data_IF_972200490845
#
_entry.id   IF_972200490845
#
_cell.length_a   1.000
_cell.length_b   1.000
_cell.length_c   1.000
_cell.angle_alpha   90.00
_cell.angle_beta   90.00
_cell.angle_gamma   90.00
#
_symmetry.space_group_name_H-M   'P 1'
#
loop_
_entity.id
_entity.type
_entity.pdbx_description
1 polymer ?
#
# COMPACT_ATOMS: atom_id res chain seq x y z
N UNK A 1 -35.66 24.92 -22.89
CA UNK A 1 -36.51 24.02 -21.70
C UNK A 1 -35.70 23.23 -21.03
N UNK A 2 -35.77 23.22 -19.70
CA UNK A 2 -34.83 22.38 -18.57
C UNK A 2 -35.42 20.82 -18.71
N UNK A 3 -33.91 20.63 -19.52
CA UNK A 3 -34.15 19.25 -19.58
C UNK A 3 -33.34 18.83 -17.85
N UNK A 4 -34.45 17.90 -17.11
CA UNK A 4 -33.57 17.08 -15.95
C UNK A 4 -34.37 15.97 -15.75
N UNK A 5 -33.36 15.13 -14.50
CA UNK A 5 -33.53 13.46 -14.40
C UNK A 5 -32.79 13.33 -13.33
N UNK A 6 -32.94 11.81 -13.15
CA UNK A 6 -32.15 10.83 -12.55
C UNK A 6 -31.58 10.20 -13.37
N UNK A 7 -29.63 10.19 -13.21
CA UNK A 7 -28.87 9.58 -14.26
C UNK A 7 -28.95 8.24 -14.15
N UNK A 8 -30.18 7.55 -13.68
CA UNK A 8 -30.31 5.64 -13.48
C UNK A 8 -31.68 6.10 -14.82
N UNK A 9 -32.18 6.98 -15.20
CA UNK A 9 -33.25 7.12 -16.67
C UNK A 9 -32.33 6.78 -17.97
N UNK A 10 -31.65 8.58 -17.54
CA UNK A 10 -31.18 8.66 -18.78
C UNK A 10 -29.78 8.45 -18.57
N UNK A 11 -28.75 7.94 -19.22
CA UNK A 11 -27.22 8.12 -18.89
C UNK A 11 -26.53 9.37 -18.94
N UNK A 12 -25.74 9.71 -18.66
CA UNK A 12 -25.08 11.22 -18.94
C UNK A 12 -24.32 10.84 -20.19
N UNK A 13 -23.69 10.07 -20.51
CA UNK A 13 -23.29 9.72 -21.87
C UNK A 13 -24.06 10.51 -22.97
N UNK A 14 -25.37 9.87 -22.92
CA UNK A 14 -26.54 10.05 -23.63
C UNK A 14 -27.26 11.39 -23.63
N UNK A 15 -27.05 12.36 -22.17
CA UNK A 15 -27.30 13.75 -22.24
C UNK A 15 -26.55 14.46 -22.92
N UNK A 16 -25.14 14.28 -22.60
CA UNK A 16 -24.09 14.83 -23.60
C UNK A 16 -24.36 14.68 -25.52
N UNK A 17 -24.78 13.43 -25.49
CA UNK A 17 -24.59 13.42 -27.17
C UNK A 17 -26.14 14.11 -27.27
N UNK A 18 -26.98 14.44 -26.93
CA UNK A 18 -28.37 15.35 -26.76
C UNK A 18 -28.00 16.38 -26.77
N UNK A 19 -27.61 17.17 -26.21
CA UNK A 19 -26.93 18.34 -25.81
C UNK A 19 -25.89 18.69 -27.39
N UNK A 20 -25.20 17.94 -27.47
CA UNK A 20 -24.19 18.22 -28.82
C UNK A 20 -25.23 18.14 -29.95
N UNK A 21 -26.02 17.28 -30.29
CA UNK A 21 -26.80 17.02 -31.51
C UNK A 21 -27.48 18.27 -31.73
N UNK A 22 -28.41 19.06 -30.56
CA UNK A 22 -29.01 19.72 -30.67
C UNK A 22 -28.55 21.44 -30.65
N UNK A 23 -26.98 21.15 -30.45
CA UNK A 23 -26.27 22.58 -30.21
C UNK A 23 -26.34 23.40 -29.54
N UNK A 24 -26.55 23.16 -28.18
CA UNK A 24 -27.28 23.38 -27.09
C UNK A 24 -26.33 24.65 -26.34
N UNK A 25 -26.89 25.73 -26.22
CA UNK A 25 -25.55 26.29 -24.95
C UNK A 25 -26.54 26.20 -23.60
N UNK A 26 -25.48 26.75 -22.41
CA UNK A 26 -25.57 26.68 -21.19
C UNK A 26 -25.29 25.83 -20.11
N UNK A 27 -25.70 25.57 -18.99
CA UNK A 27 -24.79 24.56 -17.83
C UNK A 27 -25.87 23.61 -17.90
N UNK A 28 -24.80 22.22 -17.51
CA UNK A 28 -25.18 21.28 -17.47
C UNK A 28 -24.42 21.25 -15.70
N UNK A 29 -25.29 20.63 -14.93
CA UNK A 29 -25.30 20.68 -13.82
C UNK A 29 -25.34 19.24 -13.15
N UNK A 30 -24.47 18.46 -12.33
CA UNK A 30 -24.53 16.70 -12.20
C UNK A 30 -24.87 17.13 -10.64
N UNK A 31 -25.42 16.02 -9.84
CA UNK A 31 -24.91 16.26 -8.64
C UNK A 31 -25.50 14.42 -8.07
N UNK A 32 -24.42 14.04 -7.20
CA UNK A 32 -23.95 12.63 -6.86
C UNK A 32 -23.81 12.67 -5.19
N UNK A 33 -25.42 12.32 -4.32
CA UNK A 33 -25.24 12.20 -2.99
C UNK A 33 -24.47 11.25 -2.32
N UNK A 34 -24.02 10.09 -3.05
CA UNK A 34 -23.53 8.90 -2.57
C UNK A 34 -21.80 9.36 -2.51
N UNK A 35 -21.58 10.20 -3.54
CA UNK A 35 -20.17 10.97 -3.81
C UNK A 35 -19.84 11.90 -2.99
N UNK A 36 -21.18 12.53 -2.15
CA UNK A 36 -21.23 13.63 -1.70
C UNK A 36 -20.66 14.81 -2.56
N UNK A 37 -20.51 14.91 -3.87
CA UNK A 37 -19.79 15.90 -5.35
C UNK A 37 -21.11 16.34 -5.83
N UNK A 38 -20.55 17.35 -6.82
CA UNK A 38 -21.37 18.19 -7.44
C UNK A 38 -20.08 18.58 -8.88
N UNK A 39 -20.43 17.95 -10.15
CA UNK A 39 -20.05 18.74 -11.13
C UNK A 39 -21.16 19.59 -12.06
N UNK A 40 -20.42 20.95 -12.71
CA UNK A 40 -21.16 21.89 -13.89
C UNK A 40 -20.27 21.78 -14.96
N UNK A 41 -20.55 22.03 -15.68
CA UNK A 41 -20.17 21.74 -16.99
C UNK A 41 -20.96 22.91 -18.22
N UNK A 42 -20.59 23.36 -18.61
CA UNK A 42 -20.29 24.86 -19.92
C UNK A 42 -20.66 24.22 -21.11
N UNK A 43 -21.55 24.97 -21.99
CA UNK A 43 -22.14 24.10 -23.41
C UNK A 43 -22.31 25.03 -23.62
N UNK A 44 -21.22 25.53 -25.22
CA UNK A 44 -21.59 26.52 -26.23
C UNK A 44 -21.73 25.94 -27.72
N UNK A 45 -22.84 25.89 -28.51
CA UNK A 45 -23.11 25.25 -29.44
C UNK A 45 -22.78 23.63 -29.49
N UNK A 46 -23.30 23.16 -28.54
CA UNK A 46 -23.06 21.19 -28.27
C UNK A 46 -21.45 20.81 -27.88
N UNK A 47 -20.82 22.12 -27.87
CA UNK A 47 -19.03 21.82 -27.45
C UNK A 47 -18.75 22.05 -25.68
N UNK A 48 -18.11 21.30 -25.30
CA UNK A 48 -17.85 21.91 -24.10
C UNK A 48 -16.67 22.68 -23.66
N UNK A 49 -16.58 24.00 -22.98
CA UNK A 49 -16.31 25.43 -23.21
C UNK A 49 -15.48 25.07 -21.87
N UNK A 50 -16.11 24.69 -20.65
CA UNK A 50 -15.67 24.72 -19.47
C UNK A 50 -16.12 23.53 -18.20
N UNK A 51 -15.38 23.60 -17.24
CA UNK A 51 -16.45 22.34 -16.40
C UNK A 51 -15.58 22.69 -14.98
N UNK A 52 -16.02 22.49 -13.80
CA UNK A 52 -15.62 22.85 -12.80
C UNK A 52 -16.64 21.54 -11.55
N UNK A 53 -15.79 21.01 -10.46
CA UNK A 53 -16.27 20.30 -9.99
C UNK A 53 -16.28 20.38 -8.57
N UNK A 54 -17.31 20.40 -7.34
CA UNK A 54 -17.27 20.61 -6.04
C UNK A 54 -15.80 20.41 -5.45
N UNK A 55 -15.59 19.37 -5.38
CA UNK A 55 -14.60 18.70 -4.31
C UNK A 55 -13.62 18.43 -5.72
N UNK A 56 -12.95 19.60 -5.87
CA UNK A 56 -11.75 18.90 -7.46
C UNK A 56 -10.75 18.68 -6.02
N UNK A 57 -10.30 17.20 -6.22
CA UNK A 57 -8.86 16.94 -5.94
C UNK A 57 -7.39 17.58 -6.42
N UNK A 58 -7.69 18.00 -7.49
CA UNK A 58 -6.25 18.88 -8.21
C UNK A 58 -6.86 20.51 -8.40
N UNK A 59 -6.67 21.49 -7.43
CA UNK A 59 -6.98 22.65 -7.78
C UNK A 59 -5.83 23.22 -8.83
N UNK A 60 -6.03 23.91 -10.08
CA UNK A 60 -4.84 24.12 -10.40
C UNK A 60 -4.26 25.23 -9.84
N UNK A 61 -3.80 25.79 -8.71
CA UNK A 61 -2.76 26.50 -7.91
C UNK A 61 -2.16 25.55 -7.73
N UNK A 62 -2.70 24.55 -7.02
CA UNK A 62 -1.63 23.58 -6.83
C UNK A 62 -0.73 22.55 -7.73
N UNK A 63 -1.54 22.18 -8.90
CA UNK A 63 -1.09 21.22 -10.14
C UNK A 63 -0.25 22.74 -10.57
N UNK A 64 -0.10 23.63 -10.78
CA UNK A 64 0.99 24.64 -11.40
C UNK A 64 2.22 24.16 -10.37
N UNK A 65 1.84 24.65 -9.01
CA UNK A 65 3.01 24.50 -8.06
C UNK A 65 3.46 23.40 -8.49
N UNK A 66 3.25 21.99 -8.21
CA UNK A 66 3.55 20.82 -8.02
C UNK A 66 4.58 20.34 -9.70
N UNK A 67 3.71 20.75 -10.78
CA UNK A 67 4.47 20.43 -11.75
C UNK A 67 5.89 21.69 -11.88
N UNK A 68 6.14 22.06 -11.05
CA UNK A 68 6.98 23.53 -10.93
C UNK A 68 7.00 24.53 -11.99
N UNK A 69 5.80 24.58 -12.48
CA UNK A 69 5.76 25.95 -13.50
C UNK A 69 5.28 26.99 -12.64
N UNK A 70 5.05 27.21 -11.51
CA UNK A 70 4.51 28.13 -10.26
C UNK A 70 5.84 27.90 -9.12
N UNK A 71 6.31 29.11 -8.51
CA UNK A 71 6.56 28.98 -7.19
C UNK A 71 5.79 29.26 -6.06
N UNK A 72 5.77 29.02 -4.78
CA UNK A 72 5.01 29.07 -3.86
C UNK A 72 4.80 30.55 -4.27
N UNK A 73 5.85 31.51 -3.59
CA UNK A 73 5.73 33.04 -4.13
C UNK A 73 4.84 33.64 -5.19
N UNK A 74 4.55 32.78 -6.08
CA UNK A 74 3.70 33.58 -7.47
C UNK A 74 2.16 32.45 -7.29
N UNK A 75 1.93 31.80 -6.34
CA UNK A 75 0.57 31.67 -6.14
C UNK A 75 -0.04 32.14 -4.97
N UNK A 76 0.75 32.89 -4.05
CA UNK A 76 0.50 33.52 -2.46
C UNK A 76 0.35 34.95 -3.09
N UNK A 77 1.68 35.66 -4.01
CA UNK A 77 0.86 36.64 -4.86
C UNK A 77 -0.05 37.08 -5.43
N UNK A 78 -0.42 35.77 -6.25
CA UNK A 78 -2.14 36.01 -7.36
C UNK A 78 -3.19 35.98 -6.15
N UNK A 79 -2.98 34.42 -5.18
CA UNK A 79 -3.86 34.79 -3.99
C UNK A 79 -4.27 35.88 -3.30
N UNK A 80 -2.94 36.89 -3.05
CA UNK A 80 -3.33 37.87 -2.57
C UNK A 80 -4.07 39.18 -2.86
N UNK A 81 -3.51 39.13 -4.53
CA UNK A 81 -4.54 39.96 -5.78
C UNK A 81 -6.04 39.27 -5.80
N UNK A 82 -6.28 38.48 -5.66
CA UNK A 82 -7.68 37.63 -5.75
C UNK A 82 -8.36 38.03 -4.77
N UNK A 83 -7.80 38.16 -3.28
CA UNK A 83 -8.33 38.48 -1.99
C UNK A 83 -8.46 40.09 -1.69
N UNK A 84 -8.15 41.11 -2.50
CA UNK A 84 -7.87 42.11 -2.57
C UNK A 84 -9.34 42.88 -2.84
N UNK A 85 -10.22 43.93 -2.67
CA UNK A 85 -11.66 44.08 -2.80
C UNK A 85 -11.83 45.19 -4.21
N UNK A 86 -12.25 43.81 -5.18
CA UNK A 86 -12.77 44.44 -6.88
C UNK A 86 -12.01 43.98 -7.58
N UNK A 87 -11.30 42.96 -6.97
CA UNK A 87 -10.64 42.05 -8.48
C UNK A 87 -11.37 40.80 -8.80
N UNK A 88 -12.30 40.61 -9.87
CA UNK A 88 -12.75 39.86 -10.29
C UNK A 88 -12.09 38.40 -10.91
N UNK A 89 -10.96 38.55 -10.89
CA UNK A 89 -10.18 37.57 -11.77
C UNK A 89 -10.14 36.74 -11.31
N UNK A 90 -9.43 35.11 -11.60
CA UNK A 90 -10.03 33.84 -11.33
C UNK A 90 -8.11 34.26 -11.19
N UNK A 91 -7.66 32.97 -10.73
CA UNK A 91 -6.40 32.85 -10.23
C UNK A 91 -5.47 32.68 -11.49
N UNK A 92 -5.86 31.91 -12.27
CA UNK A 92 -5.58 31.64 -13.62
C UNK A 92 -5.07 32.87 -14.66
N UNK A 93 -5.80 33.22 -14.57
CA UNK A 93 -5.66 35.12 -15.67
C UNK A 93 -4.68 35.65 -14.66
N UNK A 94 -4.90 35.97 -13.52
CA UNK A 94 -4.30 36.81 -12.25
C UNK A 94 -2.30 36.18 -12.37
N UNK A 95 -2.32 35.13 -12.69
CA UNK A 95 -0.67 34.07 -12.97
C UNK A 95 -0.34 34.31 -14.26
N UNK A 96 -1.24 34.40 -15.14
CA UNK A 96 -0.85 35.11 -16.39
C UNK A 96 -0.70 36.53 -16.67
N UNK A 97 -1.01 37.13 -16.19
CA UNK A 97 -1.31 38.92 -16.06
C UNK A 97 0.62 39.11 -14.65
N UNK A 98 0.56 38.27 -14.10
CA UNK A 98 1.81 38.35 -13.19
C UNK A 98 3.18 37.40 -13.96
N UNK A 99 2.82 37.03 -15.10
CA UNK A 99 4.24 36.57 -16.05
C UNK A 99 4.70 35.26 -15.61
N UNK A 100 3.45 34.77 -14.40
CA UNK A 100 4.31 33.26 -14.00
C UNK A 100 4.08 32.16 -15.21
N UNK A 101 2.78 32.11 -15.92
CA UNK A 101 2.70 31.19 -16.67
C UNK A 101 1.80 31.82 -18.30
N UNK A 102 2.25 31.26 -19.14
CA UNK A 102 1.88 31.76 -20.59
C UNK A 102 0.24 31.31 -20.73
N UNK A 103 -0.58 32.17 -21.67
CA UNK A 103 -1.60 31.96 -22.03
C UNK A 103 -1.99 30.40 -22.39
N UNK A 104 -1.32 30.03 -23.03
CA UNK A 104 -0.83 28.37 -24.10
C UNK A 104 -0.82 27.55 -22.84
N UNK A 105 -0.19 27.80 -20.91
CA UNK A 105 0.62 26.83 -20.70
C UNK A 105 -0.94 26.81 -19.84
N UNK A 106 -2.07 28.08 -19.29
CA UNK A 106 -3.39 28.30 -18.77
C UNK A 106 -4.38 27.43 -19.39
N UNK A 107 -4.19 27.81 -20.97
CA UNK A 107 -5.28 26.66 -21.91
C UNK A 107 -5.11 25.39 -21.34
N UNK A 108 -3.56 24.74 -21.84
CA UNK A 108 -3.39 23.23 -21.38
C UNK A 108 -3.72 22.66 -20.22
N UNK A 109 -3.93 23.88 -19.07
CA UNK A 109 -4.02 23.09 -17.70
C UNK A 109 -5.26 22.89 -17.45
N UNK A 110 -6.03 24.38 -17.87
CA UNK A 110 -7.63 24.55 -17.95
C UNK A 110 -8.32 22.96 -19.00
N UNK A 111 -7.57 23.14 -20.13
CA UNK A 111 -8.37 22.00 -20.76
C UNK A 111 -8.24 20.65 -19.71
N UNK A 112 -7.14 20.11 -19.11
CA UNK A 112 -6.77 18.65 -18.74
C UNK A 112 -7.84 18.88 -17.54
N UNK A 113 -7.98 19.97 -17.10
CA UNK A 113 -9.12 19.86 -15.56
C UNK A 113 -10.46 19.85 -16.13
N UNK A 114 -10.74 20.70 -17.18
CA UNK A 114 -11.95 20.12 -17.94
C UNK A 114 -12.28 18.38 -18.10
N UNK A 115 -11.39 17.68 -18.63
CA UNK A 115 -11.49 17.03 -19.23
C UNK A 115 -11.35 15.67 -17.72
N UNK A 116 -10.90 15.68 -16.93
CA UNK A 116 -10.82 15.17 -15.74
C UNK A 116 -12.14 15.31 -14.88
N UNK A 117 -12.89 16.43 -14.92
CA UNK A 117 -14.00 16.95 -14.62
C UNK A 117 -15.27 16.22 -15.28
N UNK A 118 -14.81 16.24 -16.47
CA UNK A 118 -16.06 15.18 -17.31
C UNK A 118 -15.81 13.85 -17.02
N UNK A 119 -14.51 13.03 -16.72
CA UNK A 119 -14.46 11.62 -16.86
C UNK A 119 -15.05 11.57 -15.74
N UNK A 120 -15.08 12.01 -14.33
CA UNK A 120 -15.34 12.08 -13.45
C UNK A 120 -17.26 11.99 -13.53
N UNK A 121 -17.60 12.90 -13.68
CA UNK A 121 -19.00 13.07 -13.80
C UNK A 121 -19.84 11.71 -14.90
N UNK A 122 -18.49 11.50 -15.79
CA UNK A 122 -19.18 9.80 -16.63
C UNK A 122 -19.18 8.67 -16.18
N UNK A 123 -18.52 9.14 -15.16
CA UNK A 123 -18.18 7.56 -13.83
C UNK A 123 -19.22 7.40 -13.09
N UNK A 124 -20.14 8.25 -13.40
CA UNK A 124 -21.43 8.55 -12.19
C UNK A 124 -22.19 7.98 -12.66
N UNK A 125 -22.49 7.10 -12.38
CA UNK A 125 -23.76 5.30 -12.31
C UNK A 125 -25.21 6.20 -11.96
N UNK A 126 -25.29 7.06 -11.16
CA UNK A 126 -26.44 7.72 -9.95
C UNK A 126 -26.23 9.07 -10.09
N UNK A 127 -27.37 9.75 -9.50
CA UNK A 127 -27.20 10.91 -9.32
C UNK A 127 -28.37 11.63 -10.31
N UNK A 128 -28.46 13.04 -9.91
CA UNK A 128 -29.35 13.98 -10.41
C UNK A 128 -28.72 14.89 -11.55
N UNK A 129 -29.16 15.17 -12.90
CA UNK A 129 -28.72 15.86 -14.09
C UNK A 129 -29.45 17.17 -14.39
N UNK A 130 -29.38 18.33 -14.20
CA UNK A 130 -30.11 19.55 -14.77
C UNK A 130 -29.61 20.42 -15.83
N UNK A 131 -30.08 20.48 -16.67
CA UNK A 131 -29.39 21.90 -18.09
C UNK A 131 -30.66 22.64 -17.57
N UNK A 132 -30.06 24.08 -17.77
CA UNK A 132 -30.32 25.29 -18.35
C UNK A 132 -29.49 26.06 -19.22
N UNK A 133 -30.45 26.90 -20.27
CA UNK A 133 -30.17 27.47 -21.17
C UNK A 133 -30.07 28.48 -20.95
N UNK A 134 -28.88 29.77 -21.34
CA UNK A 134 -28.69 30.78 -21.10
C UNK A 134 -27.53 31.20 -21.53
N UNK A 135 -27.25 32.70 -21.30
CA UNK A 135 -25.65 32.95 -21.37
C UNK A 135 -24.91 32.67 -20.50
N UNK A 136 -23.23 32.48 -21.16
CA UNK A 136 -22.39 31.75 -20.34
C UNK A 136 -21.38 32.98 -19.71
N UNK A 137 -22.05 33.86 -18.88
CA UNK A 137 -21.07 35.23 -18.24
C UNK A 137 -20.40 34.86 -17.39
N UNK A 138 -20.20 33.32 -16.93
CA UNK A 138 -19.64 33.13 -15.59
C UNK A 138 -18.44 32.41 -15.85
N UNK A 139 -17.88 31.75 -17.45
CA UNK A 139 -16.85 31.15 -17.98
C UNK A 139 -16.20 32.07 -18.18
N UNK A 140 -14.69 32.03 -18.13
CA UNK A 140 -13.40 33.03 -18.15
C UNK A 140 -12.83 33.08 -19.70
N UNK A 141 -12.77 34.21 -20.09
CA UNK A 141 -12.71 34.22 -22.03
C UNK A 141 -11.25 33.87 -22.02
N UNK A 142 -10.59 34.11 -21.21
CA UNK A 142 -8.55 34.16 -21.35
C UNK A 142 -8.43 32.53 -21.49
N UNK A 143 -9.17 31.25 -20.74
CA UNK A 143 -8.74 30.11 -20.41
C UNK A 143 -9.90 29.71 -21.04
N UNK A 144 -11.19 29.77 -21.75
CA UNK A 144 -12.25 28.75 -22.46
C UNK A 144 -11.38 27.80 -23.17
N UNK A 145 -11.74 27.09 -23.11
CA UNK A 145 -11.14 25.65 -24.05
C UNK A 145 -12.58 25.11 -25.51
N UNK A 146 -12.24 24.65 -26.11
CA UNK A 146 -12.97 24.31 -27.23
C UNK A 146 -13.07 22.71 -27.06
N UNK A 147 -13.67 21.88 -26.47
CA UNK A 147 -13.41 20.86 -26.85
C UNK A 147 -14.56 19.57 -27.13
N UNK A 148 -14.75 19.43 -28.07
CA UNK A 148 -15.62 18.50 -28.76
C UNK A 148 -16.04 17.50 -28.13
N UNK A 149 -17.37 17.37 -27.83
CA UNK A 149 -18.07 16.54 -27.21
C UNK A 149 -18.04 15.06 -27.23
N UNK A 150 -18.12 15.31 -28.78
CA UNK A 150 -17.90 13.45 -29.15
C UNK A 150 -16.66 13.20 -29.14
N UNK A 151 -15.41 14.06 -28.93
CA UNK A 151 -14.30 13.33 -28.35
C UNK A 151 -13.94 12.87 -26.76
N UNK A 152 -14.93 13.56 -26.39
CA UNK A 152 -14.79 13.27 -24.92
C UNK A 152 -15.43 11.91 -24.50
N UNK A 153 -16.99 12.04 -25.11
CA UNK A 153 -17.15 10.81 -25.34
C UNK A 153 -16.56 9.56 -25.77
N UNK A 154 -15.57 9.34 -26.82
CA UNK A 154 -15.21 8.36 -27.33
C UNK A 154 -13.55 8.04 -26.13
N UNK A 155 -13.08 9.48 -25.76
CA UNK A 155 -12.15 8.86 -24.69
C UNK A 155 -12.51 8.25 -23.57
N UNK A 156 -13.72 8.62 -23.29
CA UNK A 156 -14.54 8.15 -21.75
C UNK A 156 -14.62 6.61 -22.39
N UNK A 157 -15.34 6.33 -23.15
CA UNK A 157 -15.59 5.22 -23.58
C UNK A 157 -14.35 4.23 -23.48
N UNK A 158 -13.45 4.79 -24.46
CA UNK A 158 -11.66 3.88 -24.14
C UNK A 158 -10.87 3.86 -22.98
N UNK A 159 -11.83 4.99 -21.94
CA UNK A 159 -11.16 4.95 -20.82
C UNK A 159 -11.49 3.59 -19.62
N UNK A 160 -12.92 3.16 -20.08
CA UNK A 160 -13.61 2.56 -19.56
C UNK A 160 -13.66 1.01 -19.80
N UNK A 161 -13.40 1.10 -21.09
CA UNK A 161 -12.90 -0.37 -21.87
C UNK A 161 -11.24 -0.53 -21.30
N UNK A 162 -10.83 -0.02 -21.29
CA UNK A 162 -9.16 0.32 -20.88
C UNK A 162 -9.14 -0.59 -19.25
N UNK A 163 -10.34 0.49 -18.55
CA UNK A 163 -10.20 0.22 -16.78
C UNK A 163 -10.57 -1.09 -16.66
N UNK A 164 -11.50 -1.73 -17.53
CA UNK A 164 -12.21 -3.24 -17.30
C UNK A 164 -10.60 -4.48 -17.44
N UNK A 165 -9.70 -4.10 -18.26
CA UNK A 165 -8.89 -4.49 -18.34
C UNK A 165 -7.53 -4.57 -17.06
N UNK A 166 -7.25 -3.74 -17.02
CA UNK A 166 -6.51 -2.80 -15.67
C UNK A 166 -7.02 -3.14 -14.65
N UNK A 167 -8.51 -3.56 -14.04
CA UNK A 167 -9.12 -4.00 -13.06
C UNK A 167 -8.91 -5.10 -12.23
N UNK A 168 -8.66 -6.66 -13.37
CA UNK A 168 -7.95 -7.61 -12.70
C UNK A 168 -6.75 -7.29 -12.18
N UNK A 169 -5.77 -6.34 -12.21
CA UNK A 169 -4.20 -6.72 -11.72
C UNK A 169 -4.50 -5.40 -10.84
N UNK A 170 -5.04 -4.32 -11.22
CA UNK A 170 -4.90 -3.13 -10.77
C UNK A 170 -6.56 -3.14 -9.57
N UNK A 171 -7.14 -3.49 -8.45
CA UNK A 171 -8.61 -3.61 -8.19
C UNK A 171 -8.84 -2.80 -7.60
N UNK A 172 -7.72 -1.75 -6.45
CA UNK A 172 -8.54 -0.17 -6.62
C UNK A 172 -6.72 0.28 -6.72
N UNK A 173 -7.11 1.84 -6.24
CA UNK A 173 -6.04 2.91 -5.99
C UNK A 173 -4.83 2.89 -5.10
N UNK A 174 -5.34 1.55 -3.69
CA UNK A 174 -4.21 1.52 -2.73
C UNK A 174 -3.30 1.19 -3.19
N UNK A 175 -3.22 0.14 -4.06
CA UNK A 175 -2.31 -1.41 -4.42
C UNK A 175 -1.17 0.00 -4.51
N UNK A 176 -0.11 -0.78 -4.00
CA UNK A 176 1.58 -0.39 -3.72
C UNK A 176 2.46 -0.86 -5.09
N UNK A 177 3.05 -0.37 -6.65
CA UNK A 177 3.74 -1.17 -7.20
C UNK A 177 4.86 -1.11 -6.38
N UNK A 178 5.94 -2.28 -7.11
CA UNK A 178 7.04 -2.80 -6.26
C UNK A 178 8.29 -3.27 -7.93
N UNK A 179 9.58 -2.70 -7.59
CA UNK A 179 10.58 -3.26 -9.14
C UNK A 179 10.30 -4.95 -8.95
N UNK A 180 10.24 -5.53 -9.81
CA UNK A 180 10.38 -6.91 -10.14
C UNK A 180 11.85 -7.46 -10.08
N UNK A 181 12.14 -8.39 -8.80
CA UNK A 181 13.15 -9.38 -8.62
C UNK A 181 13.95 -9.46 -10.46
N UNK A 182 15.47 -9.11 -10.31
CA UNK A 182 16.11 -9.54 -11.85
C UNK A 182 15.50 -10.67 -11.63
N UNK A 183 15.38 -10.93 -13.19
CA UNK A 183 15.38 -12.00 -14.19
C UNK A 183 16.83 -12.45 -14.81
N UNK A 184 17.07 -13.75 -14.72
CA UNK A 184 18.42 -14.20 -15.48
C UNK A 184 18.04 -14.34 -16.80
N UNK A 185 18.63 -13.83 -17.75
CA UNK A 185 18.80 -13.46 -18.92
C UNK A 185 17.48 -12.39 -20.22
N UNK A 186 17.01 -11.30 -19.03
CA UNK A 186 16.22 -10.07 -19.62
C UNK A 186 17.11 -9.20 -20.77
N UNK A 187 17.11 -8.83 -22.07
CA UNK A 187 17.15 -8.48 -22.92
C UNK A 187 16.79 -6.81 -22.44
N UNK A 188 17.61 -6.11 -22.99
CA UNK A 188 17.47 -4.07 -22.94
C UNK A 188 15.94 -3.93 -22.96
N UNK A 189 15.77 -3.13 -22.15
CA UNK A 189 14.13 -2.83 -21.68
C UNK A 189 14.32 -1.19 -22.15
N UNK A 190 13.10 -1.14 -23.60
CA UNK A 190 12.68 0.07 -24.51
C UNK A 190 11.91 0.60 -23.78
N UNK A 191 12.13 1.60 -22.65
CA UNK A 191 10.72 2.40 -22.04
C UNK A 191 10.82 3.61 -22.55
N UNK A 192 9.23 4.21 -22.92
CA UNK A 192 9.34 5.49 -23.27
C UNK A 192 9.31 6.41 -22.14
N UNK A 193 9.55 7.71 -22.44
CA UNK A 193 9.93 8.73 -21.43
C UNK A 193 8.79 8.73 -20.21
N UNK A 194 7.85 8.30 -20.46
CA UNK A 194 6.53 8.32 -19.33
C UNK A 194 6.66 7.73 -18.23
N UNK A 195 6.82 6.03 -18.93
CA UNK A 195 7.49 4.39 -18.43
C UNK A 195 8.52 5.04 -17.51
N UNK A 196 9.95 5.71 -18.02
CA UNK A 196 11.04 5.88 -16.93
C UNK A 196 9.91 7.19 -15.71
N UNK A 197 10.07 7.99 -15.99
CA UNK A 197 9.65 8.82 -15.44
C UNK A 197 8.64 7.81 -14.08
N UNK A 198 7.63 6.79 -14.89
CA UNK A 198 6.86 6.21 -14.00
C UNK A 198 7.68 5.37 -13.20
N UNK A 199 8.84 4.72 -13.52
CA UNK A 199 9.95 3.84 -12.40
C UNK A 199 10.87 4.66 -11.43
N UNK A 200 10.77 5.67 -11.67
CA UNK A 200 11.65 6.77 -10.98
C UNK A 200 10.96 7.08 -9.80
N UNK A 201 9.54 6.77 -9.51
CA UNK A 201 8.93 7.26 -8.15
C UNK A 201 8.31 5.61 -7.66
N UNK A 202 8.87 4.35 -8.15
CA UNK A 202 8.46 3.12 -7.51
C UNK A 202 9.46 3.33 -6.57
N UNK A 203 8.98 3.65 -4.75
CA UNK A 203 9.75 2.98 -3.94
C UNK A 203 9.22 1.92 -3.12
N UNK A 204 8.14 1.36 -3.48
CA UNK A 204 7.41 0.30 -2.75
C UNK A 204 6.74 0.76 -1.55
N UNK A 205 6.64 2.03 -1.17
CA UNK A 205 5.48 2.82 -0.16
C UNK A 205 4.15 3.17 -0.62
N UNK A 206 4.46 3.83 -1.79
CA UNK A 206 3.47 4.83 -2.73
C UNK A 206 2.45 3.76 -3.50
N UNK A 207 1.44 3.98 -3.48
CA UNK A 207 0.49 3.77 -3.56
C UNK A 207 -0.22 4.86 -5.08
N UNK A 208 -0.72 4.08 -6.17
CA UNK A 208 -0.88 4.56 -7.22
C UNK A 208 -1.45 5.97 -7.07
N UNK A 209 -2.36 6.48 -6.14
CA UNK A 209 -2.76 8.00 -5.93
C UNK A 209 -1.83 8.55 -5.80
N UNK A 210 -1.12 7.77 -4.47
CA UNK A 210 0.43 9.31 -4.18
C UNK A 210 1.66 9.15 -5.44
N UNK A 211 1.12 8.49 -6.55
CA UNK A 211 2.33 8.46 -7.36
C UNK A 211 1.64 9.49 -8.46
N UNK A 212 0.05 9.56 -9.23
CA UNK A 212 -0.53 10.12 -9.58
C UNK A 212 -0.79 11.63 -8.93
N UNK A 213 -1.07 11.95 -7.67
CA UNK A 213 -0.80 13.04 -6.87
C UNK A 213 0.79 13.36 -7.38
N UNK A 214 1.59 13.10 -7.26
CA UNK A 214 3.00 13.72 -6.85
C UNK A 214 3.47 13.70 -8.90
N UNK A 215 2.74 13.22 -9.41
CA UNK A 215 3.49 13.34 -10.81
C UNK A 215 2.72 14.41 -11.68
N UNK A 216 1.26 14.87 -10.85
CA UNK A 216 0.55 15.80 -11.36
C UNK A 216 -0.54 15.25 -12.71
N UNK A 217 -0.28 13.67 -12.81
CA UNK A 217 -1.01 12.82 -13.84
C UNK A 217 -2.39 12.58 -12.87
N UNK A 218 -3.31 12.46 -13.85
CA UNK A 218 -4.70 11.10 -14.07
C UNK A 218 -4.38 9.84 -12.62
N UNK A 219 -5.23 9.37 -11.88
CA UNK A 219 -5.36 7.94 -11.50
C UNK A 219 -5.30 6.85 -12.56
N UNK A 220 -5.90 7.42 -13.74
CA UNK A 220 -5.85 6.63 -14.61
C UNK A 220 -4.76 6.06 -15.26
N UNK A 221 -4.34 7.18 -15.93
CA UNK A 221 -3.10 7.25 -17.00
C UNK A 221 -1.76 6.87 -15.85
N UNK A 222 -1.71 7.27 -14.84
CA UNK A 222 -0.76 6.55 -13.77
C UNK A 222 -1.23 4.72 -14.11
N UNK A 223 -2.06 3.96 -13.35
CA UNK A 223 -2.79 2.93 -13.17
C UNK A 223 -2.56 2.34 -14.63
N UNK A 224 -2.77 2.93 -15.76
CA UNK A 224 -2.75 2.21 -17.25
C UNK A 224 -0.95 2.20 -17.56
N UNK A 225 -0.60 2.93 -17.18
CA UNK A 225 1.24 2.83 -17.18
C UNK A 225 1.74 1.68 -16.35
N UNK A 226 1.55 1.69 -15.31
CA UNK A 226 1.69 0.87 -14.06
C UNK A 226 1.18 -0.48 -14.73
N UNK A 227 0.32 -0.76 -15.15
CA UNK A 227 -0.36 -1.99 -15.63
C UNK A 227 0.63 -2.28 -16.58
N UNK A 228 1.02 -1.74 -17.94
CA UNK A 228 2.21 -2.13 -18.77
C UNK A 228 2.98 -2.37 -18.42
N UNK A 229 3.77 -1.73 -17.51
CA UNK A 229 5.04 -2.12 -16.65
C UNK A 229 4.89 -3.28 -15.96
N UNK A 230 4.17 -3.83 -15.55
CA UNK A 230 3.87 -5.00 -14.94
C UNK A 230 3.42 -5.96 -15.75
N UNK A 231 2.66 -5.78 -16.97
CA UNK A 231 2.80 -6.66 -17.87
C UNK A 231 3.78 -6.95 -18.71
N UNK A 232 4.67 -6.00 -18.64
CA UNK A 232 6.37 -6.25 -18.84
C UNK A 232 7.28 -7.10 -17.84
N UNK A 233 7.05 -7.30 -16.77
CA UNK A 233 7.41 -7.92 -15.45
C UNK A 233 8.34 -7.35 -15.09
N UNK A 234 8.12 -5.74 -15.46
CA UNK A 234 8.87 -4.82 -14.34
C UNK A 234 9.20 -4.75 -13.19
N UNK A 235 7.60 -4.65 -12.81
CA UNK A 235 7.06 -4.39 -11.75
C UNK A 235 5.95 -4.98 -11.21
N UNK A 236 5.87 -5.35 -9.79
CA UNK A 236 5.09 -5.84 -9.06
C UNK A 236 4.55 -5.50 -8.45
N UNK A 237 2.80 -5.56 -8.68
CA UNK A 237 1.92 -4.81 -7.57
C UNK A 237 1.30 -5.58 -6.82
N UNK A 238 1.41 -4.95 -5.53
CA UNK A 238 1.17 -5.81 -4.31
C UNK A 238 -0.18 -4.85 -3.25
N UNK A 239 -0.82 -5.60 -2.86
CA UNK A 239 -2.21 -4.96 -2.14
C UNK A 239 -2.15 -5.20 -0.45
N UNK A 240 -1.73 -4.00 -0.02
CA UNK A 240 -1.71 -3.82 1.15
C UNK A 240 -2.74 -4.47 2.53
N UNK A 241 -3.82 -4.72 1.25
CA UNK A 241 -4.82 -5.18 2.49
C UNK A 241 -4.77 -7.21 2.42
N UNK A 242 -4.09 -7.32 1.03
CA UNK A 242 -4.13 -8.90 1.31
C UNK A 242 -2.78 -9.41 2.03
N UNK A 243 -1.61 -8.33 1.62
CA UNK A 243 -0.45 -8.77 2.72
C UNK A 243 -0.81 -8.71 4.28
N UNK A 244 -1.56 -7.91 4.29
CA UNK A 244 -1.76 -7.59 5.99
C UNK A 244 -2.84 -9.52 6.47
N UNK A 245 -4.03 -9.44 5.23
CA UNK A 245 -4.94 -10.61 5.90
C UNK A 245 -3.66 -11.83 5.85
N UNK A 246 -2.96 -12.10 5.34
CA UNK A 246 -2.01 -13.46 4.74
C UNK A 246 -1.54 -13.32 5.99
N UNK A 247 -0.60 -12.19 6.43
CA UNK A 247 0.11 -12.36 7.90
C UNK A 247 -0.96 -12.50 9.03
N UNK A 248 -1.87 -12.32 9.31
CA UNK A 248 -2.77 -12.45 10.43
C UNK A 248 -3.24 -13.71 10.41
N UNK A 249 -3.72 -14.69 8.72
CA UNK A 249 -3.63 -16.00 8.52
C UNK A 249 -2.53 -17.22 9.11
N UNK A 250 -1.46 -16.44 8.80
CA UNK A 250 -0.68 -16.70 8.77
C UNK A 250 -0.41 -16.82 10.24
N UNK A 251 -0.10 -16.21 11.17
CA UNK A 251 0.61 -15.89 13.24
C UNK A 251 -0.91 -16.99 13.30
N UNK A 252 -2.53 -16.86 13.16
CA UNK A 252 -3.31 -17.79 13.59
C UNK A 252 -2.85 -19.21 13.44
N UNK A 253 -2.59 -19.44 11.77
CA UNK A 253 -2.18 -20.53 11.95
C UNK A 253 -1.04 -21.46 12.54
N UNK A 254 0.48 -20.30 13.11
CA UNK A 254 1.23 -21.00 13.50
C UNK A 254 0.78 -20.89 15.29
N UNK A 255 -0.29 -20.03 15.98
CA UNK A 255 -0.85 -19.87 17.38
C UNK A 255 -1.49 -21.94 17.23
N UNK A 256 -1.98 -22.30 16.17
CA UNK A 256 -2.86 -23.61 16.24
C UNK A 256 -1.60 -24.10 16.64
N UNK A 257 -1.15 -24.67 15.57
CA UNK A 257 -0.15 -25.40 15.21
C UNK A 257 0.65 -25.60 16.46
N UNK A 258 1.35 -24.68 17.10
CA UNK A 258 2.15 -25.02 18.31
C UNK A 258 1.23 -25.25 19.53
N UNK A 259 0.14 -24.91 19.46
CA UNK A 259 -0.77 -25.54 20.46
C UNK A 259 -0.85 -26.61 20.44
N UNK A 260 -1.01 -27.69 18.87
CA UNK A 260 -1.67 -28.65 18.88
C UNK A 260 -0.09 -29.38 19.49
N UNK A 261 1.23 -28.86 18.51
CA UNK A 261 2.37 -29.56 18.92
C UNK A 261 2.61 -29.70 20.84
N UNK A 262 2.07 -28.88 21.89
CA UNK A 262 2.17 -28.84 22.77
C UNK A 262 1.14 -29.85 23.25
N UNK A 263 0.25 -30.02 22.66
CA UNK A 263 -0.62 -31.09 23.57
C UNK A 263 -0.51 -32.10 23.39
N UNK A 264 -0.01 -32.61 21.98
CA UNK A 264 0.83 -34.01 21.53
C UNK A 264 2.26 -33.95 22.72
N UNK A 265 3.21 -33.35 22.94
CA UNK A 265 3.98 -33.20 23.38
C UNK A 265 3.87 -33.63 25.15
N UNK A 266 2.60 -32.88 25.69
CA UNK A 266 1.86 -33.10 26.81
C UNK A 266 1.81 -34.47 27.13
N UNK A 267 1.04 -35.33 25.58
CA UNK A 267 0.72 -36.77 25.89
C UNK A 267 1.50 -37.74 26.04
N UNK A 268 3.01 -36.93 25.12
CA UNK A 268 3.92 -37.58 25.38
C UNK A 268 3.86 -38.73 23.55
N UNK A 269 3.64 -38.19 22.74
CA UNK A 269 3.30 -38.40 21.68
C UNK A 269 4.04 -37.47 20.67
N UNK A 270 5.71 -38.25 20.95
CA UNK A 270 6.58 -37.91 20.15
C UNK A 270 6.62 -37.59 18.42
N UNK A 271 6.52 -38.69 18.00
CA UNK A 271 6.63 -37.97 17.09
C UNK A 271 5.47 -37.30 15.87
N UNK A 272 4.43 -37.34 16.38
CA UNK A 272 3.09 -36.57 16.31
C UNK A 272 3.72 -34.86 16.63
N UNK A 273 4.01 -34.81 17.71
CA UNK A 273 4.37 -33.47 17.65
C UNK A 273 5.75 -33.04 17.53
N UNK A 274 6.80 -33.92 16.76
CA UNK A 274 7.49 -33.26 15.90
C UNK A 274 7.16 -33.18 14.54
N UNK A 275 6.17 -33.91 14.28
CA UNK A 275 5.42 -33.63 12.71
C UNK A 275 4.80 -32.15 12.87
N UNK A 276 4.05 -32.10 13.84
CA UNK A 276 3.41 -30.88 13.86
C UNK A 276 4.96 -29.40 13.54
N UNK A 277 5.51 -29.85 15.06
CA UNK A 277 6.34 -28.59 15.08
C UNK A 277 7.03 -28.45 13.88
N UNK A 278 7.92 -29.67 13.14
CA UNK A 278 7.97 -29.31 11.96
C UNK A 278 7.17 -28.54 10.74
N UNK A 279 5.93 -29.05 10.63
CA UNK A 279 5.07 -28.05 9.55
C UNK A 279 5.08 -26.40 10.22
N UNK A 280 5.05 -26.41 11.41
CA UNK A 280 5.11 -25.16 11.97
C UNK A 280 6.75 -24.12 11.40
N UNK A 281 7.92 -25.21 11.44
CA UNK A 281 8.80 -24.55 11.11
C UNK A 281 9.36 -24.28 9.69
N UNK A 282 7.98 -25.26 8.52
CA UNK A 282 8.16 -24.71 7.33
C UNK A 282 7.54 -23.66 6.96
N UNK A 283 6.46 -23.37 7.47
CA UNK A 283 5.29 -22.16 7.25
C UNK A 283 6.11 -20.79 8.67
N UNK A 284 6.86 -20.89 9.40
CA UNK A 284 7.36 -20.28 10.01
C UNK A 284 9.40 -20.03 10.23
N UNK A 285 9.54 -20.13 9.65
CA UNK A 285 11.10 -20.64 9.59
C UNK A 285 12.25 -19.76 10.79
N UNK A 286 11.78 -18.73 10.76
CA UNK A 286 12.33 -17.79 11.52
C UNK A 286 11.70 -17.23 12.46
N UNK A 287 10.86 -18.04 13.33
CA UNK A 287 10.39 -17.73 14.55
C UNK A 287 10.86 -18.67 15.66
N UNK A 288 11.45 -17.99 16.63
CA UNK A 288 12.12 -18.17 17.73
C UNK A 288 11.22 -19.14 18.49
N UNK A 289 9.75 -19.34 18.92
CA UNK A 289 9.15 -20.26 19.61
C UNK A 289 9.12 -21.54 18.83
N UNK A 290 8.77 -21.27 17.62
CA UNK A 290 9.10 -22.80 17.16
C UNK A 290 10.33 -23.55 17.17
N UNK A 291 11.40 -23.08 16.54
CA UNK A 291 13.03 -23.57 17.60
C UNK A 291 13.28 -24.35 18.81
N UNK A 292 12.08 -23.13 19.68
CA UNK A 292 12.23 -23.33 20.91
C UNK A 292 11.48 -24.88 21.47
N UNK A 293 10.36 -24.91 20.38
CA UNK A 293 9.46 -26.32 20.70
C UNK A 293 9.88 -27.64 20.10
N UNK A 294 10.89 -27.24 19.03
CA UNK A 294 11.42 -28.78 18.27
C UNK A 294 12.56 -28.78 19.36
N UNK A 295 12.88 -28.12 19.84
CA UNK A 295 14.28 -28.50 20.95
C UNK A 295 13.55 -28.87 22.13
N UNK A 296 12.29 -28.78 22.70
CA UNK A 296 11.55 -29.23 23.74
C UNK A 296 11.34 -31.08 23.43
N UNK A 297 10.92 -30.65 22.00
CA UNK A 297 10.34 -32.39 21.93
C UNK A 297 11.45 -33.10 20.96
N UNK A 298 12.38 -32.71 20.91
CA UNK A 298 13.88 -33.10 20.95
C UNK A 298 14.29 -33.74 21.86
N UNK A 299 14.36 -33.20 23.29
CA UNK A 299 15.31 -33.16 24.17
C UNK A 299 13.97 -34.57 24.97
N UNK A 300 12.69 -34.35 25.07
CA UNK A 300 12.07 -35.40 25.54
C UNK A 300 12.09 -37.04 24.97
N UNK A 301 12.62 -36.68 23.58
CA UNK A 301 12.69 -38.04 22.96
C UNK A 301 13.94 -38.13 23.03
N UNK A 302 15.08 -37.71 23.98
CA UNK A 302 16.39 -38.02 24.53
C UNK A 302 17.14 -37.84 23.37
N UNK A 303 16.46 -36.85 22.23
CA UNK A 303 17.72 -37.19 21.06
C UNK A 303 18.53 -35.41 21.27
N UNK A 304 19.34 -35.16 22.52
CA UNK A 304 20.26 -34.39 23.28
C UNK A 304 20.73 -33.32 22.12
N UNK A 305 22.18 -34.23 21.24
CA UNK A 305 22.17 -33.39 20.28
C UNK A 305 21.68 -32.56 19.16
N UNK A 306 20.10 -32.85 18.71
CA UNK A 306 19.46 -32.37 17.76
C UNK A 306 18.54 -30.88 18.90
N UNK A 307 18.54 -31.55 20.07
CA UNK A 307 17.83 -30.03 20.75
C UNK A 307 18.38 -29.03 21.13
N UNK A 308 19.86 -29.37 20.95
CA UNK A 308 20.82 -28.15 21.28
C UNK A 308 21.51 -27.66 20.40
N UNK A 309 20.88 -27.89 18.85
CA UNK A 309 21.09 -27.49 17.74
C UNK A 309 20.03 -26.52 17.60
N UNK A 310 18.91 -27.12 17.40
CA UNK A 310 17.53 -25.95 17.38
C UNK A 310 17.30 -24.95 18.28
N UNK A 311 17.34 -25.10 20.01
CA UNK A 311 17.82 -24.34 20.94
C UNK A 311 18.44 -22.98 20.61
N UNK A 312 19.91 -23.42 19.71
CA UNK A 312 20.44 -22.94 19.44
C UNK A 312 20.18 -21.78 18.35
N UNK A 313 19.62 -22.35 17.47
CA UNK A 313 18.92 -21.35 16.62
C UNK A 313 17.79 -20.74 16.63
N UNK A 314 17.13 -20.89 18.02
CA UNK A 314 16.14 -20.15 18.82
C UNK A 314 17.04 -19.06 19.56
N UNK A 315 17.97 -19.30 19.87
CA UNK A 315 18.78 -18.17 20.36
C UNK A 315 19.47 -17.06 19.53
N UNK A 316 19.49 -17.65 18.41
CA UNK A 316 20.25 -16.81 17.43
C UNK A 316 19.60 -16.12 16.66
N UNK A 317 17.91 -16.23 16.58
CA UNK A 317 16.84 -15.04 16.62
C UNK A 317 16.29 -14.58 17.29
N UNK A 318 16.41 -14.56 18.66
CA UNK A 318 15.74 -14.47 19.87
C UNK A 318 16.82 -14.69 21.16
N UNK A 319 18.34 -13.93 21.29
CA UNK A 319 18.94 -14.04 22.02
C UNK A 319 18.18 -13.84 23.97
N UNK A 320 17.14 -13.06 23.94
CA UNK A 320 16.50 -12.74 25.06
C UNK A 320 15.53 -13.78 25.56
N UNK A 321 15.08 -14.89 24.39
CA UNK A 321 14.34 -15.81 24.85
C UNK A 321 14.48 -16.39 26.00
N UNK A 322 14.33 -16.63 27.30
CA UNK A 322 14.47 -17.08 28.48
C UNK A 322 14.68 -18.39 28.50
N UNK A 323 13.14 -18.87 28.39
CA UNK A 323 12.59 -20.82 27.71
C UNK A 323 14.15 -21.44 27.60
N UNK A 324 14.34 -20.40 26.32
CA UNK A 324 15.50 -21.10 25.23
C UNK A 324 16.51 -21.52 26.04
N UNK A 325 17.41 -20.45 27.18
CA UNK A 325 18.39 -21.08 27.69
C UNK A 325 18.11 -21.86 28.75
N UNK A 326 17.11 -22.10 29.60
CA UNK A 326 16.66 -23.02 30.47
C UNK A 326 16.82 -24.51 29.66
N UNK A 327 15.82 -24.55 28.83
CA UNK A 327 15.62 -25.79 28.24
C UNK A 327 17.31 -26.51 27.49
N UNK A 328 17.72 -24.99 26.59
CA UNK A 328 19.32 -25.78 26.42
C UNK A 328 20.20 -26.31 27.72
N UNK A 329 20.29 -25.10 28.42
CA UNK A 329 20.84 -26.09 29.67
C UNK A 329 20.78 -27.44 30.15
N UNK A 330 19.17 -27.80 30.11
CA UNK A 330 18.87 -29.31 30.24
C UNK A 330 20.02 -30.45 29.16
N UNK A 331 19.20 -29.53 27.56
CA UNK A 331 19.77 -30.39 26.64
C UNK A 331 21.47 -30.72 26.50
N UNK A 332 22.03 -29.77 26.99
CA UNK A 332 23.76 -29.50 27.44
C UNK A 332 24.00 -30.67 28.60
N UNK A 333 23.13 -30.75 29.73
CA UNK A 333 23.62 -32.11 30.14
C UNK A 333 23.03 -33.34 29.69
N UNK A 334 22.04 -33.54 29.27
CA UNK A 334 22.00 -34.89 28.52
C UNK A 334 23.07 -35.11 27.42
N UNK A 335 24.18 -34.61 26.79
CA UNK A 335 25.58 -34.24 25.71
C UNK A 335 26.19 -34.37 26.84
N UNK A 336 26.33 -34.02 28.45
CA UNK A 336 27.27 -34.09 28.80
C UNK A 336 28.14 -33.20 29.09
N UNK A 337 28.17 -31.98 28.52
CA UNK A 337 28.27 -30.67 27.95
C UNK A 337 27.94 -29.88 29.78
N UNK A 338 28.58 -30.08 30.67
CA UNK A 338 28.36 -29.80 31.86
C UNK A 338 28.61 -27.94 32.04
N UNK A 339 29.53 -27.92 31.55
CA UNK A 339 30.20 -26.59 32.04
C UNK A 339 29.56 -25.79 31.10
N UNK A 340 28.91 -25.76 29.84
CA UNK A 340 28.07 -25.13 29.00
C UNK A 340 26.70 -24.98 29.77
N UNK A 341 26.45 -25.95 30.17
CA UNK A 341 24.63 -25.80 30.48
C UNK A 341 24.85 -25.03 32.07
N UNK A 342 26.06 -25.01 32.24
CA UNK A 342 26.20 -24.15 33.68
C UNK A 342 25.56 -22.93 33.09
N UNK A 343 26.57 -21.99 32.54
CA UNK A 343 26.46 -20.67 31.39
C UNK A 343 25.23 -20.41 31.38
N UNK A 344 24.38 -21.73 30.16
CA UNK A 344 23.06 -21.15 29.96
C UNK A 344 21.94 -20.79 30.84
N UNK A 345 22.28 -21.55 32.24
CA UNK A 345 21.62 -21.54 33.41
C UNK A 345 22.17 -20.34 34.44
N UNK A 346 23.26 -19.83 34.55
CA UNK A 346 23.49 -18.47 34.77
C UNK A 346 22.77 -17.35 33.69
N UNK A 347 22.55 -17.18 32.78
CA UNK A 347 22.22 -16.42 31.58
C UNK A 347 20.37 -16.43 32.15
N UNK A 348 20.21 -17.34 31.90
CA UNK A 348 18.77 -17.98 32.39
C UNK A 348 18.31 -17.03 33.74
N UNK A 349 19.24 -17.06 34.49
CA UNK A 349 18.77 -16.79 36.11
C UNK A 349 18.82 -15.30 36.09
N UNK A 350 19.82 -14.24 35.37
CA UNK A 350 19.91 -13.15 34.48
C UNK A 350 18.58 -12.31 34.50
N UNK A 351 18.14 -13.19 32.96
CA UNK A 351 16.62 -13.12 32.16
C UNK A 351 15.24 -12.99 33.11
N UNK A 352 15.30 -14.52 33.52
CA UNK A 352 14.02 -15.06 34.62
C UNK A 352 13.73 -13.99 35.40
N UNK A 353 14.45 -12.92 36.17
CA UNK A 353 13.91 -12.38 37.20
C UNK A 353 12.55 -11.51 36.64
N UNK A 354 12.37 -11.39 35.97
CA UNK A 354 11.08 -10.59 35.17
C UNK A 354 9.74 -11.43 34.44
N UNK A 355 9.91 -12.95 34.89
CA UNK A 355 8.78 -13.60 34.62
C UNK A 355 8.77 -14.62 35.89
N UNK A 356 7.32 -14.58 35.96
CA UNK A 356 6.45 -15.04 37.24
C UNK A 356 6.60 -16.50 36.93
N UNK A 357 6.74 -17.29 35.40
CA UNK A 357 6.48 -18.49 35.12
C UNK A 357 7.75 -19.26 34.69
N UNK A 358 8.83 -18.76 34.84
CA UNK A 358 10.09 -18.98 35.18
C UNK A 358 10.76 -18.59 36.29
N UNK A 359 10.18 -18.36 37.43
CA UNK A 359 10.29 -18.00 38.62
C UNK A 359 10.39 -19.41 39.12
N UNK A 360 9.16 -19.86 39.00
CA UNK A 360 8.73 -20.97 39.57
C UNK A 360 9.04 -21.94 38.90
N UNK A 361 10.98 -22.34 37.93
CA UNK A 361 11.81 -23.35 38.26
C UNK A 361 13.10 -23.01 38.46
N UNK A 362 13.43 -21.95 39.68
CA UNK A 362 14.76 -21.39 40.42
C UNK A 362 15.09 -22.58 40.54
N UNK A 363 14.27 -23.48 41.80
CA UNK A 363 14.67 -24.63 42.30
C UNK A 363 15.85 -25.92 42.18
N UNK A 364 14.15 -26.42 40.70
CA UNK A 364 14.95 -26.85 39.68
C UNK A 364 15.96 -27.29 39.36
N UNK A 365 16.18 -25.67 38.41
CA UNK A 365 17.37 -25.33 37.51
C UNK A 365 18.59 -25.23 38.78
N UNK A 366 18.38 -24.64 39.98
CA UNK A 366 19.63 -24.70 41.09
C UNK A 366 20.09 -25.49 41.56
N UNK A 367 19.28 -26.75 41.62
CA UNK A 367 19.27 -28.23 41.76
C UNK A 367 20.21 -28.62 40.93
N UNK A 368 19.88 -28.84 39.67
CA UNK A 368 20.05 -29.28 38.20
C UNK A 368 21.82 -29.04 37.57
N UNK A 369 21.80 -27.17 38.15
CA UNK A 369 23.36 -26.51 38.06
C UNK A 369 24.12 -26.96 39.00
N UNK A 370 23.77 -27.37 40.13
CA UNK A 370 24.79 -27.30 41.28
C UNK A 370 24.92 -28.81 41.25
N UNK A 371 24.66 -30.11 40.59
CA UNK A 371 25.27 -31.17 40.27
C UNK A 371 25.84 -31.05 38.61
N UNK A 372 25.38 -30.30 37.80
CA UNK A 372 26.13 -29.91 36.41
C UNK A 372 28.12 -29.42 37.23
N UNK A 373 27.66 -28.23 38.07
CA UNK A 373 29.12 -28.33 38.42
C UNK A 373 30.21 -28.76 39.06
N UNK A 374 29.25 -29.73 39.84
CA UNK A 374 30.35 -30.94 40.51
C UNK A 374 31.08 -31.88 39.26
N UNK A 375 30.10 -32.00 38.08
CA UNK A 375 30.44 -32.99 37.41
C UNK A 375 31.30 -32.74 36.42
N UNK A 376 31.51 -31.11 35.80
CA UNK A 376 31.96 -30.47 35.35
C UNK A 376 33.64 -30.92 36.01
N UNK A 377 33.45 -30.23 37.35
CA UNK A 377 35.12 -30.36 37.94
C UNK A 377 35.72 -30.92 38.36
N UNK A 378 35.12 -32.27 38.43
CA UNK A 378 35.75 -33.78 38.21
C UNK A 378 36.19 -34.19 36.80
N UNK A 379 35.05 -33.88 35.77
CA UNK A 379 36.86 -33.74 34.16
C UNK A 379 37.37 -33.32 33.88
N UNK A 380 37.98 -32.67 34.89
CA UNK A 380 39.10 -31.72 34.71
C UNK A 380 40.47 -32.30 35.62
N UNK A 381 39.81 -33.25 35.97
CA UNK A 381 40.60 -33.61 37.49
C UNK A 381 41.34 -35.25 37.02
N UNK A 382 41.14 -35.46 36.04
CA UNK A 382 42.15 -36.72 35.46
C UNK A 382 42.88 -36.77 34.45
N UNK A 383 44.06 -37.09 34.82
CA UNK A 383 45.45 -37.06 33.82
C UNK A 383 46.55 -36.27 34.60
N UNK A 384 47.21 -36.52 36.10
CA UNK A 384 48.06 -36.70 36.06
C UNK A 384 48.61 -37.66 37.16
N UNK A 385 49.23 -38.96 36.54
CA UNK A 385 49.85 -39.93 37.50
C UNK A 385 50.05 -41.04 36.44
#
# INVERSE_FOLDING_TARGET
MAIEGPLRELGIHDVFQLLDLSRKTGLLRVTSELRHNAGTIYFEDGTIIFAEIRSNPHPLGALLLRTGKISEADLERARDMQQRQGDNRRLGEILVSLGAITPRELQRQVRFQVEEVVFEVMSWREGYFSFTEGPLTDVPTEAAVRIPTEALLMEGARRIDEWSRIEGRIPHLGVVPTLAPPQEGGGGLDLLPPEWEMLAMIDGTRDIRGIASELGRSDFEVAKTLFGLESAGVIVLADPGTAKRERTTLAADLAELVARAEDSLARRELEEARGIAEQAAGVHPHDPAVHLLLGRIALAAGRGPDAVEELRRALRLDPLLVAAHRVLGYALVVTGRFGEAVEQWDQWERLASRSETELAQVDDVGRAKAAARTLAAGTGTGIHG
#
